data_IF_460620925168
#
_entry.id   IF_460620925168
#
_cell.length_a   1.000
_cell.length_b   1.000
_cell.length_c   1.000
_cell.angle_alpha   90.00
_cell.angle_beta   90.00
_cell.angle_gamma   90.00
#
_symmetry.space_group_name_H-M   'P 1'
#
loop_
_entity.id
_entity.type
_entity.pdbx_description
1 polymer ?
#
# COMPACT_ATOMS: atom_id res chain seq x y z
N UNK A 1 41.77 7.25 -61.41
CA UNK A 1 40.87 8.66 -61.64
C UNK A 1 39.26 7.95 -61.15
N UNK A 2 39.11 7.60 -59.66
CA UNK A 2 37.65 7.30 -59.36
C UNK A 2 37.39 7.80 -57.84
N UNK A 3 37.14 9.16 -58.70
CA UNK A 3 36.54 9.68 -57.38
C UNK A 3 35.27 9.67 -56.22
N UNK A 4 36.12 9.18 -55.21
CA UNK A 4 34.59 8.84 -53.85
C UNK A 4 33.77 10.20 -53.60
N UNK A 5 32.48 10.61 -53.74
CA UNK A 5 31.79 11.20 -53.43
C UNK A 5 31.56 11.03 -52.09
N UNK A 6 31.76 11.46 -50.68
CA UNK A 6 30.92 11.42 -49.18
C UNK A 6 29.71 12.05 -49.75
N UNK A 7 28.37 11.34 -49.42
CA UNK A 7 27.33 12.01 -49.00
C UNK A 7 27.47 11.97 -47.44
N UNK A 8 27.32 13.51 -46.89
CA UNK A 8 26.97 13.71 -45.90
C UNK A 8 25.25 14.09 -45.38
N UNK A 9 25.03 13.00 -44.89
CA UNK A 9 23.80 13.02 -44.35
C UNK A 9 23.42 14.04 -42.99
N UNK A 10 22.44 15.22 -43.18
CA UNK A 10 22.09 15.85 -42.85
C UNK A 10 21.68 15.97 -41.44
N UNK A 11 22.25 16.83 -40.11
CA UNK A 11 21.96 15.63 -39.00
C UNK A 11 20.62 16.88 -38.55
N UNK A 12 20.04 16.71 -38.38
CA UNK A 12 18.40 16.97 -37.38
C UNK A 12 18.97 17.77 -36.36
N UNK A 13 18.42 19.03 -36.06
CA UNK A 13 18.75 19.97 -35.01
C UNK A 13 17.87 19.65 -33.95
N UNK A 14 18.57 18.96 -33.01
CA UNK A 14 17.71 18.93 -31.38
C UNK A 14 17.07 20.15 -31.35
N UNK A 15 15.81 20.13 -31.08
CA UNK A 15 15.09 20.79 -30.71
C UNK A 15 15.15 20.66 -29.34
N UNK A 16 15.42 22.06 -28.74
CA UNK A 16 15.47 22.93 -27.52
C UNK A 16 14.34 22.67 -26.75
N UNK A 17 14.15 21.52 -25.84
CA UNK A 17 12.97 21.26 -24.89
C UNK A 17 12.81 22.20 -23.91
N UNK A 18 12.33 22.80 -23.87
CA UNK A 18 12.08 23.88 -22.44
C UNK A 18 12.60 23.24 -21.17
N UNK A 19 12.87 23.59 -20.16
CA UNK A 19 13.04 23.65 -18.61
C UNK A 19 12.03 23.07 -18.64
N UNK A 20 10.80 23.57 -18.68
CA UNK A 20 9.08 23.40 -18.18
C UNK A 20 8.98 21.91 -18.68
N UNK A 21 9.30 21.23 -20.05
CA UNK A 21 9.00 20.17 -20.74
C UNK A 21 10.04 18.68 -19.84
N UNK A 22 11.62 19.39 -19.82
CA UNK A 22 12.35 18.43 -18.80
C UNK A 22 12.10 18.04 -17.39
N UNK A 23 11.23 18.63 -16.75
CA UNK A 23 11.02 18.23 -15.49
C UNK A 23 9.64 18.08 -15.97
N UNK A 24 9.19 16.85 -16.45
CA UNK A 24 7.62 16.44 -16.39
C UNK A 24 7.45 15.63 -15.13
N UNK A 25 7.24 16.49 -13.48
CA UNK A 25 6.65 15.81 -12.62
C UNK A 25 5.42 15.63 -12.67
N UNK A 26 4.76 14.67 -12.71
CA UNK A 26 2.99 14.26 -13.00
C UNK A 26 2.71 14.88 -11.67
N UNK A 27 1.73 16.15 -11.84
CA UNK A 27 1.18 16.73 -11.13
C UNK A 27 -0.39 15.89 -10.49
N UNK A 28 -0.76 15.05 -11.38
CA UNK A 28 -2.33 14.74 -11.50
C UNK A 28 -2.69 13.68 -10.86
N UNK A 29 -1.26 13.14 -10.55
CA UNK A 29 -1.78 11.65 -9.49
C UNK A 29 -1.38 12.04 -7.90
N UNK A 30 -1.77 13.22 -7.62
CA UNK A 30 -0.49 13.38 -5.93
C UNK A 30 -1.91 14.13 -5.41
N UNK A 31 -2.18 14.00 -4.32
CA UNK A 31 -2.94 14.82 -3.47
C UNK A 31 -2.24 16.25 -3.36
N UNK A 32 -3.05 17.10 -2.98
CA UNK A 32 -2.98 18.92 -2.48
C UNK A 32 -2.03 18.81 -1.65
N UNK A 33 -2.00 18.08 -0.57
CA UNK A 33 -1.45 17.98 0.65
C UNK A 33 -0.03 16.86 0.34
N UNK A 34 0.25 15.89 -0.73
CA UNK A 34 1.57 15.77 -1.04
C UNK A 34 2.43 16.61 -1.64
N UNK A 35 1.49 17.24 -2.52
CA UNK A 35 2.31 18.65 -3.41
C UNK A 35 2.76 19.78 -2.79
N UNK A 36 2.21 19.82 -1.63
CA UNK A 36 2.28 21.20 -0.62
C UNK A 36 3.78 20.80 -0.03
N UNK A 37 3.65 19.48 0.61
CA UNK A 37 4.85 18.83 1.43
C UNK A 37 6.20 18.84 0.68
N UNK A 38 6.33 18.10 -0.57
CA UNK A 38 6.89 17.96 -1.49
C UNK A 38 7.54 19.19 -1.69
N UNK A 39 6.86 20.30 -2.26
CA UNK A 39 7.25 21.77 -2.40
C UNK A 39 8.16 22.59 -0.90
N UNK A 40 7.80 22.55 0.15
CA UNK A 40 8.31 22.90 1.21
C UNK A 40 9.44 21.75 1.28
N UNK A 41 9.51 21.34 1.32
CA UNK A 41 10.81 19.78 1.41
C UNK A 41 12.18 20.45 0.41
N UNK A 42 11.55 20.78 -0.74
CA UNK A 42 12.23 21.86 -1.93
C UNK A 42 12.68 23.08 -1.45
N UNK A 43 11.88 23.78 -0.95
CA UNK A 43 12.26 25.08 -1.21
C UNK A 43 13.21 25.37 0.33
N UNK A 44 13.16 24.38 1.02
CA UNK A 44 14.07 24.25 2.34
C UNK A 44 15.36 23.48 1.79
N UNK A 45 15.56 22.60 1.11
CA UNK A 45 17.24 22.12 0.52
C UNK A 45 17.79 22.83 -0.83
N UNK A 46 16.55 24.31 -0.93
CA UNK A 46 16.89 25.02 -1.73
C UNK A 46 17.10 26.28 -1.14
N UNK A 47 17.78 26.10 0.56
CA UNK A 47 17.87 27.51 0.76
C UNK A 47 17.27 28.48 0.87
N UNK A 48 15.94 28.04 0.69
CA UNK A 48 14.66 29.61 -0.07
C UNK A 48 14.04 29.66 1.35
N UNK A 49 13.50 28.97 2.19
CA UNK A 49 13.00 28.86 3.53
C UNK A 49 13.69 28.19 4.51
N UNK A 50 13.47 27.93 5.58
CA UNK A 50 14.16 27.12 6.93
C UNK A 50 13.09 25.99 7.22
N UNK A 51 13.83 25.13 7.83
CA UNK A 51 13.29 23.87 8.19
C UNK A 51 11.73 24.35 9.46
N UNK A 52 12.02 25.22 10.50
CA UNK A 52 11.38 25.48 11.13
C UNK A 52 10.20 26.76 10.67
N UNK A 53 10.25 27.46 9.92
CA UNK A 53 9.61 28.08 8.73
C UNK A 53 8.47 27.14 7.93
N UNK A 54 9.00 26.41 7.03
CA UNK A 54 8.48 25.23 6.51
C UNK A 54 7.77 24.19 7.35
N UNK A 55 8.09 23.90 8.58
CA UNK A 55 7.35 23.58 9.50
C UNK A 55 6.00 23.97 10.08
N UNK A 56 6.19 25.25 10.20
CA UNK A 56 5.37 25.98 10.52
C UNK A 56 4.11 26.49 9.07
N UNK A 57 4.40 26.60 8.10
CA UNK A 57 3.76 26.72 6.91
C UNK A 57 2.59 25.39 6.63
N UNK A 58 3.58 24.46 7.02
CA UNK A 58 2.90 22.67 6.78
C UNK A 58 2.11 22.32 8.20
N UNK A 59 1.49 23.24 9.32
CA UNK A 59 1.12 23.05 10.81
C UNK A 59 1.63 22.09 11.26
N UNK A 60 2.92 21.61 11.47
CA UNK A 60 3.43 20.55 11.66
C UNK A 60 4.65 21.02 12.79
N UNK A 61 5.17 20.11 13.64
CA UNK A 61 5.83 20.31 14.85
C UNK A 61 7.30 20.38 14.36
N UNK A 62 9.02 21.13 14.61
CA UNK A 62 9.42 20.74 13.95
C UNK A 62 10.16 19.20 13.76
N UNK A 63 10.05 18.59 14.76
CA UNK A 63 10.42 17.44 15.07
C UNK A 63 9.50 16.30 13.83
N UNK A 64 8.36 16.29 13.62
CA UNK A 64 7.81 16.01 12.55
C UNK A 64 8.16 16.76 10.94
N UNK A 65 8.22 17.75 10.68
CA UNK A 65 9.10 18.18 9.89
C UNK A 65 10.87 17.64 9.44
N UNK A 66 11.27 17.11 10.31
CA UNK A 66 12.49 16.46 10.13
C UNK A 66 12.57 14.73 9.76
N UNK A 67 10.98 14.08 10.37
CA UNK A 67 10.78 12.49 9.74
C UNK A 67 10.05 12.70 8.37
N UNK A 68 9.54 13.49 7.90
CA UNK A 68 8.79 14.17 6.52
C UNK A 68 10.24 13.95 5.55
N UNK A 69 10.98 15.14 5.98
CA UNK A 69 12.36 15.20 5.48
C UNK A 69 13.24 14.21 5.16
N UNK A 70 13.60 13.17 6.31
CA UNK A 70 13.92 12.34 6.12
C UNK A 70 13.72 11.04 4.99
N UNK A 71 12.38 10.82 5.33
CA UNK A 71 11.38 9.94 4.52
C UNK A 71 11.25 10.73 2.88
N UNK A 72 11.28 12.17 2.76
CA UNK A 72 11.67 12.52 1.31
C UNK A 72 12.97 11.88 0.74
N UNK A 73 14.22 12.81 1.61
CA UNK A 73 15.55 12.28 0.93
C UNK A 73 15.45 10.57 1.08
N UNK A 74 15.29 9.49 1.92
CA UNK A 74 15.01 8.50 1.93
C UNK A 74 14.41 7.88 0.00
N UNK A 75 13.25 8.24 -0.43
CA UNK A 75 12.34 8.13 -1.37
C UNK A 75 13.37 8.34 -2.46
N UNK A 76 14.36 9.76 -2.44
CA UNK A 76 14.73 10.25 -3.63
C UNK A 76 16.41 9.59 -4.04
N UNK A 77 16.86 8.70 -2.73
CA UNK A 77 17.95 7.98 -2.77
C UNK A 77 17.32 6.37 -3.49
N UNK A 78 16.43 6.29 -3.06
CA UNK A 78 15.36 4.94 -3.51
C UNK A 78 14.72 4.88 -5.26
N UNK A 79 14.75 6.49 -5.59
CA UNK A 79 14.70 6.69 -7.00
C UNK A 79 15.58 6.59 -7.61
N UNK A 80 16.65 7.00 -7.00
CA UNK A 80 18.26 6.90 -7.76
C UNK A 80 18.53 5.74 -8.21
N UNK A 81 18.12 4.70 -7.63
CA UNK A 81 18.37 3.43 -8.32
C UNK A 81 18.29 3.23 -9.95
N UNK A 82 18.69 2.62 -10.68
CA UNK A 82 18.86 2.31 -12.03
C UNK A 82 17.52 1.75 -12.44
N UNK A 83 16.62 2.06 -12.69
CA UNK A 83 15.16 1.26 -12.94
C UNK A 83 15.60 0.23 -14.10
N UNK A 84 15.37 -1.21 -13.58
CA UNK A 84 15.51 -2.27 -14.66
C UNK A 84 14.55 -1.92 -15.78
N UNK A 85 15.48 -2.30 -17.27
CA UNK A 85 14.58 -1.96 -18.47
C UNK A 85 13.76 -2.76 -19.09
N UNK A 86 12.78 -3.24 -18.67
CA UNK A 86 11.51 -3.86 -19.33
C UNK A 86 10.08 -3.78 -18.84
N UNK A 87 9.20 -4.71 -19.36
CA UNK A 87 8.07 -4.85 -18.79
C UNK A 87 7.59 -4.80 -17.33
N UNK A 88 7.24 -4.48 -16.54
CA UNK A 88 7.26 -4.65 -14.91
C UNK A 88 5.69 -5.33 -14.73
N UNK A 89 5.51 -6.69 -14.24
CA UNK A 89 4.37 -6.28 -13.55
C UNK A 89 3.68 -5.37 -13.11
N UNK A 90 2.97 -4.52 -13.36
CA UNK A 90 2.08 -3.37 -12.70
C UNK A 90 1.45 -4.12 -11.44
N UNK A 91 1.61 -3.14 -10.28
CA UNK A 91 0.46 -3.83 -9.53
C UNK A 91 -0.77 -3.98 -9.54
N UNK A 92 -1.44 -3.31 -10.52
CA UNK A 92 -2.60 -2.90 -11.25
C UNK A 92 -3.37 -4.46 -11.84
N UNK A 93 -2.37 -4.29 -12.67
CA UNK A 93 -2.05 -6.07 -13.28
C UNK A 93 -1.91 -7.13 -12.20
N UNK A 94 -1.64 -7.08 -11.42
CA UNK A 94 -1.14 -8.49 -10.67
C UNK A 94 -2.53 -8.95 -9.86
N UNK A 95 -3.22 -7.06 -9.49
CA UNK A 95 -4.28 -7.58 -8.58
C UNK A 95 -5.39 -8.39 -9.75
N UNK A 96 -5.54 -7.57 -11.01
CA UNK A 96 -6.36 -7.91 -11.89
C UNK A 96 -6.35 -9.58 -12.21
N UNK A 97 -4.54 -9.75 -12.35
CA UNK A 97 -4.68 -11.21 -12.46
C UNK A 97 -5.56 -12.16 -11.43
N UNK A 98 -5.66 -11.71 -9.85
CA UNK A 98 -5.62 -12.56 -8.99
C UNK A 98 -7.22 -12.53 -8.76
N UNK A 99 -7.25 -11.39 -8.81
CA UNK A 99 -8.94 -10.82 -8.80
C UNK A 99 -9.69 -12.24 -10.34
N UNK A 100 -9.64 -12.76 -11.00
CA UNK A 100 -9.68 -13.36 -12.16
C UNK A 100 -9.28 -14.81 -11.87
N UNK A 101 -7.98 -15.48 -11.19
CA UNK A 101 -7.68 -16.33 -10.67
C UNK A 101 -8.70 -16.71 -9.30
N UNK A 102 -9.26 -16.02 -8.96
CA UNK A 102 -10.23 -16.19 -7.13
C UNK A 102 -11.77 -16.31 -8.20
N UNK A 103 -11.70 -15.36 -9.34
CA UNK A 103 -13.28 -15.56 -10.02
C UNK A 103 -13.41 -17.09 -10.39
N UNK A 104 -12.41 -17.51 -11.33
CA UNK A 104 -12.24 -19.13 -11.46
C UNK A 104 -12.23 -19.81 -10.30
N UNK A 105 -11.51 -19.96 -9.27
CA UNK A 105 -11.39 -20.65 -8.22
C UNK A 105 -12.62 -20.87 -7.78
N UNK A 106 -13.11 -19.91 -7.80
CA UNK A 106 -14.89 -19.50 -6.84
C UNK A 106 -15.89 -20.63 -7.76
N UNK A 107 -15.59 -20.54 -8.96
CA UNK A 107 -16.72 -21.17 -10.04
C UNK A 107 -16.54 -22.29 -10.19
N UNK A 108 -14.86 -22.85 -10.15
CA UNK A 108 -14.77 -24.36 -9.74
C UNK A 108 -15.11 -24.74 -8.75
N UNK A 109 -15.12 -24.24 -7.45
CA UNK A 109 -15.36 -25.13 -6.32
C UNK A 109 -17.20 -24.93 -6.19
N UNK A 110 -17.65 -23.94 -6.93
CA UNK A 110 -19.54 -24.38 -6.81
C UNK A 110 -19.52 -25.47 -7.10
N UNK A 111 -19.07 -25.82 -8.80
CA UNK A 111 -19.46 -26.72 -9.35
C UNK A 111 -18.54 -28.06 -8.72
N UNK A 112 -17.66 -28.11 -8.39
CA UNK A 112 -17.80 -29.50 -7.62
C UNK A 112 -18.56 -29.29 -6.63
N UNK A 113 -19.20 -28.48 -5.18
CA UNK A 113 -20.04 -28.77 -4.66
C UNK A 113 -20.90 -29.11 -5.01
N UNK A 114 -21.60 -28.84 -6.44
CA UNK A 114 -22.94 -28.95 -6.72
C UNK A 114 -22.77 -30.69 -7.53
N UNK A 115 -21.52 -31.22 -7.39
CA UNK A 115 -21.30 -32.63 -8.48
C UNK A 115 -21.37 -33.46 -6.62
N UNK A 116 -20.62 -33.07 -5.77
CA UNK A 116 -20.41 -33.78 -4.14
C UNK A 116 -21.95 -33.73 -4.27
N UNK A 117 -23.16 -32.71 -3.97
CA UNK A 117 -24.57 -32.99 -3.58
C UNK A 117 -24.91 -33.84 -4.26
N UNK A 118 -24.55 -33.56 -5.58
CA UNK A 118 -25.66 -34.37 -6.74
C UNK A 118 -25.06 -36.59 -6.10
N UNK A 119 -23.70 -36.36 -6.01
CA UNK A 119 -23.46 -38.07 -6.00
C UNK A 119 -24.17 -38.25 -4.22
N UNK A 120 -23.75 -37.73 -3.53
CA UNK A 120 -24.33 -37.62 -2.11
C UNK A 120 -25.91 -37.91 -2.61
N UNK A 121 -26.78 -37.36 -2.99
CA UNK A 121 -28.18 -37.69 -3.41
C UNK A 121 -28.27 -39.17 -4.00
N UNK A 122 -27.75 -39.80 -4.81
CA UNK A 122 -27.56 -40.89 -5.62
C UNK A 122 -27.13 -42.12 -4.33
N UNK A 123 -26.57 -41.45 -3.32
CA UNK A 123 -25.65 -43.08 -2.49
C UNK A 123 -26.76 -42.84 -1.50
N UNK A 124 -27.80 -41.99 -1.14
CA UNK A 124 -28.81 -41.88 -0.18
C UNK A 124 -28.52 -41.42 1.25
N UNK A 125 -27.29 -40.29 0.93
CA UNK A 125 -26.95 -39.75 2.21
C UNK A 125 -27.46 -38.26 2.11
N UNK A 126 -28.17 -37.83 3.24
CA UNK A 126 -29.04 -36.41 3.39
C UNK A 126 -27.65 -35.45 3.31
N UNK A 127 -28.30 -34.54 2.14
CA UNK A 127 -27.16 -33.60 2.18
C UNK A 127 -26.70 -32.76 3.64
N UNK A 128 -25.21 -32.35 3.40
CA UNK A 128 -25.33 -31.53 5.12
C UNK A 128 -26.29 -30.31 5.05
N UNK A 129 -26.81 -30.52 6.41
CA UNK A 129 -28.46 -29.48 6.33
C UNK A 129 -26.83 -27.88 6.36
N UNK A 130 -27.36 -26.93 5.74
CA UNK A 130 -27.51 -25.88 5.95
C UNK A 130 -27.53 -25.30 7.26
N UNK A 131 -26.28 -24.71 7.61
CA UNK A 131 -26.60 -24.42 9.15
C UNK A 131 -27.67 -23.35 9.26
N UNK A 132 -28.10 -23.62 10.39
CA UNK A 132 -30.02 -22.56 10.10
C UNK A 132 -29.22 -21.16 10.61
N UNK A 133 -29.60 -19.85 9.52
CA UNK A 133 -29.91 -18.69 9.40
C UNK A 133 -30.45 -18.67 10.71
N UNK A 134 -30.03 -17.93 12.26
CA UNK A 134 -30.20 -17.27 12.89
C UNK A 134 -31.58 -16.57 12.89
N UNK A 135 -32.36 -17.13 13.54
CA UNK A 135 -33.99 -16.61 13.11
C UNK A 135 -33.89 -15.43 14.53
N UNK A 136 -34.06 -14.21 13.53
CA UNK A 136 -34.35 -12.71 14.34
C UNK A 136 -35.65 -12.83 15.32
N UNK A 137 -34.60 -13.18 16.77
CA UNK A 137 -35.68 -13.24 18.22
C UNK A 137 -35.43 -14.35 19.09
N UNK A 138 -34.18 -15.31 18.53
CA UNK A 138 -33.21 -15.57 19.86
C UNK A 138 -32.16 -14.81 20.27
N UNK A 139 -32.16 -14.33 21.60
CA UNK A 139 -31.17 -13.37 22.13
C UNK A 139 -29.68 -14.74 21.69
N UNK A 140 -28.97 -13.73 20.91
CA UNK A 140 -27.61 -14.61 21.08
C UNK A 140 -27.28 -14.54 22.80
N UNK A 141 -26.77 -15.51 23.06
CA UNK A 141 -25.61 -15.45 24.27
C UNK A 141 -25.26 -14.20 23.78
N UNK A 142 -25.38 -13.89 24.52
CA UNK A 142 -24.30 -12.25 25.07
C UNK A 142 -22.79 -12.96 24.96
N UNK A 143 -21.98 -12.84 24.02
CA UNK A 143 -20.67 -12.91 23.91
C UNK A 143 -20.18 -12.69 25.25
N UNK A 144 -19.55 -13.40 26.07
CA UNK A 144 -18.99 -12.64 27.45
C UNK A 144 -17.67 -11.91 26.88
N UNK A 145 -18.05 -10.20 26.62
CA UNK A 145 -16.61 -9.86 26.44
C UNK A 145 -15.19 -9.57 26.74
N UNK A 146 -15.42 -9.94 28.23
CA UNK A 146 -14.37 -10.58 29.05
C UNK A 146 -13.34 -11.71 28.99
N UNK A 147 -14.04 -12.41 28.27
CA UNK A 147 -13.32 -13.64 27.87
C UNK A 147 -12.12 -13.83 26.84
N UNK A 148 -13.13 -12.72 25.80
CA UNK A 148 -12.15 -12.46 24.65
C UNK A 148 -11.35 -11.41 24.81
N UNK A 149 -11.80 -10.05 25.38
CA UNK A 149 -10.38 -9.04 25.96
C UNK A 149 -9.20 -9.84 26.78
N UNK A 150 -9.80 -10.37 27.78
CA UNK A 150 -8.66 -11.34 28.29
C UNK A 150 -7.69 -11.91 27.77
N UNK A 151 -8.34 -12.51 26.70
CA UNK A 151 -7.22 -13.72 26.08
C UNK A 151 -6.49 -12.65 25.44
N UNK A 152 -7.03 -11.73 24.71
CA UNK A 152 -6.20 -10.65 23.78
C UNK A 152 -5.18 -9.65 24.67
N UNK A 153 -5.29 -9.66 26.06
CA UNK A 153 -5.06 -8.91 26.52
C UNK A 153 -3.88 -9.90 27.55
N UNK A 154 -3.64 -11.09 27.17
CA UNK A 154 -2.83 -12.48 27.63
C UNK A 154 -1.89 -12.20 26.98
N UNK A 155 -2.42 -12.58 25.25
CA UNK A 155 -1.70 -12.59 24.19
C UNK A 155 -0.74 -10.92 24.39
N UNK A 156 -1.30 -9.93 24.83
CA UNK A 156 -0.75 -8.59 24.58
C UNK A 156 0.25 -8.05 25.33
N UNK A 157 0.34 -9.02 26.64
CA UNK A 157 1.18 -8.96 27.40
C UNK A 157 2.23 -9.28 27.43
N UNK A 158 3.79 -8.13 27.20
CA UNK A 158 4.81 -8.72 27.31
C UNK A 158 5.39 -9.93 28.35
N UNK A 159 6.12 -10.42 28.18
CA UNK A 159 6.22 -11.10 29.58
C UNK A 159 7.91 -9.99 30.25
N UNK A 160 7.47 -9.35 31.18
CA UNK A 160 8.55 -8.45 31.70
C UNK A 160 7.56 -7.35 31.88
N UNK A 161 6.74 -6.85 32.52
CA UNK A 161 6.18 -5.79 33.31
C UNK A 161 4.94 -6.27 34.85
N UNK A 162 5.93 -6.63 35.73
CA UNK A 162 4.93 -6.59 36.84
C UNK A 162 5.27 -5.26 37.63
N UNK A 163 3.99 -4.86 37.83
CA UNK A 163 4.18 -3.83 38.70
C UNK A 163 4.45 -4.50 40.43
N UNK A 164 5.33 -3.70 40.74
CA UNK A 164 5.84 -4.10 42.18
C UNK A 164 4.75 -4.00 43.33
N UNK A 165 4.96 -4.62 44.38
CA UNK A 165 4.29 -4.64 45.18
C UNK A 165 4.43 -3.15 46.14
N UNK A 166 3.36 -2.59 46.39
CA UNK A 166 3.29 -1.39 47.94
C UNK A 166 3.34 -2.05 49.39
N UNK A 167 4.57 -1.94 49.71
CA UNK A 167 4.60 -2.45 51.23
C UNK A 167 3.44 -2.27 51.89
N UNK A 168 3.85 -2.84 53.35
CA UNK A 168 2.76 -2.61 54.59
C UNK A 168 3.68 -1.65 55.37
N UNK A 169 1.82 -0.56 55.22
CA UNK A 169 2.31 0.56 56.70
C UNK A 169 1.53 0.23 58.12
N UNK A 170 2.29 0.39 58.71
CA UNK A 170 1.80 0.15 60.31
C UNK A 170 0.13 0.52 60.68
#
# INVERSE_FOLDING_TARGET
MTSEQATTAGRRPRSKMSMRQAMNLPSDGYSPVQRRRAAAVLEVLAGIRTPSDAASALTLSLGAYYKLEGRALRSLVEGCEPQERGPRPSPEREVARLRREADRLSAELQRYQALARAAQRVVGLSSPKEAPKAEPGTRRRRRQPTVRALKAAAVLRPAGDGPAAPAPQA
#
